data_IF_253730772038
#
_entry.id   IF_253730772038
#
_cell.length_a   1.000
_cell.length_b   1.000
_cell.length_c   1.000
_cell.angle_alpha   90.00
_cell.angle_beta   90.00
_cell.angle_gamma   90.00
#
_symmetry.space_group_name_H-M   'P 1'
#
loop_
_entity.id
_entity.type
_entity.pdbx_description
1 polymer ?
#
# COMPACT_ATOMS: atom_id res chain seq x y z
N UNK A 1 7.40 12.10 12.52
CA UNK A 1 5.89 11.46 11.95
C UNK A 1 5.14 12.42 11.23
N UNK A 2 5.03 13.23 10.82
CA UNK A 2 4.40 14.15 9.44
C UNK A 2 5.63 13.98 8.78
N UNK A 3 6.76 13.76 9.00
CA UNK A 3 8.32 14.17 7.50
C UNK A 3 8.04 12.60 7.30
N UNK A 4 7.96 11.47 8.07
CA UNK A 4 7.89 10.23 7.73
C UNK A 4 6.29 9.65 6.75
N UNK A 5 5.73 10.44 6.97
CA UNK A 5 4.33 10.42 6.03
C UNK A 5 4.53 11.32 4.32
N UNK A 6 5.59 12.59 4.80
CA UNK A 6 5.99 13.16 3.55
C UNK A 6 6.72 12.23 2.60
N UNK A 7 7.67 11.76 3.26
CA UNK A 7 8.99 10.70 2.39
C UNK A 7 7.74 9.66 1.48
N UNK A 8 7.08 8.86 2.35
CA UNK A 8 6.39 7.82 2.04
C UNK A 8 4.73 8.75 1.10
N UNK A 9 4.51 9.61 0.93
CA UNK A 9 3.46 9.67 0.63
C UNK A 9 4.54 10.00 -1.13
N UNK A 10 5.07 10.94 -1.07
CA UNK A 10 5.80 10.96 -2.53
C UNK A 10 6.65 9.68 -3.08
N UNK A 11 7.14 8.89 -1.85
CA UNK A 11 6.89 7.27 -3.48
C UNK A 11 6.15 6.67 -3.94
N UNK A 12 5.04 6.96 -3.67
CA UNK A 12 3.48 6.54 -3.73
C UNK A 12 3.39 7.79 -4.78
N UNK A 13 3.86 8.75 -5.24
CA UNK A 13 3.00 9.92 -5.89
C UNK A 13 1.26 10.34 -5.52
N UNK A 14 1.38 9.86 -3.82
CA UNK A 14 0.12 10.45 -3.14
C UNK A 14 0.09 12.03 -2.70
N UNK A 15 -1.63 12.63 -2.65
CA UNK A 15 -1.27 13.85 -2.05
C UNK A 15 -1.46 13.04 -0.32
N UNK A 16 -1.04 14.18 0.62
CA UNK A 16 -0.43 14.00 2.26
C UNK A 16 -2.42 13.77 2.75
N UNK A 17 -2.96 13.91 2.47
CA UNK A 17 -4.37 13.60 2.75
C UNK A 17 -4.98 11.99 2.29
N UNK A 18 -4.84 11.84 0.68
CA UNK A 18 -4.74 11.00 0.63
C UNK A 18 -4.11 9.37 0.80
N UNK A 19 -2.89 9.63 1.10
CA UNK A 19 -1.77 8.79 1.61
C UNK A 19 -2.02 7.93 2.94
N UNK A 20 -2.79 9.46 4.13
CA UNK A 20 -3.49 9.17 5.39
C UNK A 20 -4.72 8.38 5.60
N UNK A 21 -5.62 8.98 4.65
CA UNK A 21 -6.60 8.32 4.35
C UNK A 21 -6.53 6.51 4.20
N UNK A 22 -5.30 6.51 3.17
CA UNK A 22 -5.66 5.43 2.74
C UNK A 22 -4.18 4.33 3.80
N UNK A 23 -3.40 4.94 5.10
CA UNK A 23 -3.21 4.33 5.70
C UNK A 23 -4.42 4.14 6.49
N UNK A 24 -4.94 4.29 7.01
CA UNK A 24 -6.04 4.68 8.58
C UNK A 24 -6.83 3.22 7.51
N UNK A 25 -7.50 3.00 6.31
CA UNK A 25 -8.11 2.09 5.92
C UNK A 25 -7.43 1.17 5.62
N UNK A 26 -6.04 0.96 5.40
CA UNK A 26 -5.26 -0.49 5.53
C UNK A 26 -5.25 -1.24 6.74
N UNK A 27 -5.66 -0.31 8.18
CA UNK A 27 -5.51 -0.14 9.92
C UNK A 27 -6.48 -1.55 9.53
N UNK A 28 -6.23 -3.35 9.68
CA UNK A 28 -6.83 -4.21 10.33
C UNK A 28 -8.11 -4.10 11.20
N UNK A 29 -8.34 -2.81 11.33
CA UNK A 29 -9.16 -2.34 12.74
C UNK A 29 -10.24 -1.39 12.00
N UNK A 30 -10.15 -0.95 11.30
CA UNK A 30 -10.75 0.17 10.30
C UNK A 30 -12.11 -0.40 9.90
N UNK A 31 -12.99 0.43 10.25
CA UNK A 31 -14.51 0.52 10.11
C UNK A 31 -14.65 0.49 8.43
N UNK A 32 -13.65 0.98 7.85
CA UNK A 32 -14.10 1.52 6.59
C UNK A 32 -13.35 0.11 5.07
N UNK A 33 -13.81 0.18 4.47
CA UNK A 33 -13.41 -0.59 3.05
C UNK A 33 -11.63 -0.63 2.96
N UNK A 34 -11.01 -1.90 2.51
CA UNK A 34 -9.73 -2.09 2.98
C UNK A 34 -9.60 -1.34 1.10
N UNK A 35 -8.59 -0.27 0.51
CA UNK A 35 -8.61 0.09 -0.51
C UNK A 35 -7.38 -1.15 -1.59
N UNK A 36 -7.77 -1.30 -2.59
CA UNK A 36 -7.52 -2.12 -3.67
C UNK A 36 -6.11 -1.79 -3.82
N UNK A 37 -5.31 -1.03 -3.57
CA UNK A 37 -4.03 -0.62 -3.80
C UNK A 37 -3.26 -0.80 -2.23
N UNK A 38 -2.21 -1.79 -2.06
CA UNK A 38 -1.73 -2.33 -1.28
C UNK A 38 -0.09 -1.05 -1.03
N UNK A 39 0.07 -0.22 -0.20
CA UNK A 39 1.09 0.32 -0.42
C UNK A 39 2.51 -0.07 0.54
N UNK A 40 2.28 -0.93 1.47
CA UNK A 40 3.18 -2.21 2.00
C UNK A 40 4.38 -2.89 0.74
N UNK A 41 5.09 -2.70 -0.16
CA UNK A 41 5.98 -3.63 -0.36
C UNK A 41 6.49 -3.97 0.69
N UNK A 42 6.89 -5.45 0.90
CA UNK A 42 7.73 -5.60 1.72
C UNK A 42 8.98 -5.78 0.98
N UNK A 43 10.31 -4.79 1.77
CA UNK A 43 11.19 -4.65 1.40
C UNK A 43 12.21 -5.96 1.56
N UNK A 44 11.41 -6.51 2.52
CA UNK A 44 12.31 -7.79 3.21
C UNK A 44 11.95 -8.57 2.43
N UNK A 45 11.10 -8.92 1.17
CA UNK A 45 11.59 -10.04 0.22
C UNK A 45 11.82 -9.96 -0.77
N UNK A 46 13.29 -10.21 -0.74
CA UNK A 46 14.79 -10.71 -1.40
C UNK A 46 14.40 -12.05 -1.07
N UNK A 47 13.57 -12.82 -1.89
CA UNK A 47 13.44 -14.49 -1.88
C UNK A 47 12.72 -15.52 -1.04
N UNK A 48 11.46 -14.88 -1.49
CA UNK A 48 10.11 -15.86 -1.59
C UNK A 48 9.32 -16.03 -3.27
N UNK A 49 9.36 -17.14 -3.31
CA UNK A 49 8.54 -17.52 -4.86
C UNK A 49 6.88 -16.80 -4.74
N UNK A 50 6.44 -16.12 -4.73
CA UNK A 50 4.56 -16.67 -5.42
C UNK A 50 4.05 -15.21 -6.47
N UNK A 51 3.98 -16.07 -7.69
CA UNK A 51 3.16 -15.22 -8.58
C UNK A 51 2.76 -14.58 -9.56
N UNK A 52 4.24 -14.11 -10.11
CA UNK A 52 3.53 -13.74 -11.58
C UNK A 52 2.80 -14.97 -12.59
N UNK A 53 1.42 -14.33 -12.08
CA UNK A 53 -0.17 -15.11 -12.81
C UNK A 53 -0.39 -13.67 -13.82
N UNK A 54 -0.12 -13.60 -14.91
CA UNK A 54 -0.09 -12.96 -15.89
C UNK A 54 -0.37 -13.78 -16.91
N UNK A 55 -2.11 -14.45 -17.04
CA UNK A 55 -2.11 -15.20 -17.63
C UNK A 55 -3.91 -16.11 -17.00
N UNK A 56 -5.00 -15.42 -17.61
CA UNK A 56 -5.73 -15.30 -18.91
C UNK A 56 -6.94 -15.04 -19.09
N UNK A 57 -7.35 -14.50 -19.58
CA UNK A 57 -9.49 -14.39 -19.77
C UNK A 57 -9.32 -15.73 -20.55
N UNK A 58 -9.92 -16.49 -19.76
CA UNK A 58 -11.17 -17.57 -20.73
C UNK A 58 -11.85 -18.35 -20.24
#
# INVERSE_FOLDING_TARGET
MADEIDEHREQYGMEFSEYVRHCVRQANDSPFDTPETVLCKDENYENGETGRRNEGAA
#
